data_IF_407911497518
#
_entry.id   IF_407911497518
#
_cell.length_a   1.000
_cell.length_b   1.000
_cell.length_c   1.000
_cell.angle_alpha   90.00
_cell.angle_beta   90.00
_cell.angle_gamma   90.00
#
_symmetry.space_group_name_H-M   'P 1'
#
loop_
_entity.id
_entity.type
_entity.pdbx_description
1 polymer ?
#
# COMPACT_ATOMS: atom_id res chain seq x y z
N UNK A 1 -4.00 2.24 29.07
CA UNK A 1 -3.27 1.98 28.10
C UNK A 1 -2.04 2.65 27.95
N UNK A 2 -0.75 2.27 27.27
CA UNK A 2 0.69 2.88 27.29
C UNK A 2 1.18 3.07 25.97
N UNK A 3 1.62 3.92 26.15
CA UNK A 3 2.30 4.53 24.10
C UNK A 3 4.09 5.15 24.91
N UNK A 4 4.87 4.76 24.22
CA UNK A 4 5.97 5.16 24.75
C UNK A 4 6.64 4.90 25.90
N UNK A 5 5.67 3.49 26.61
CA UNK A 5 6.53 3.56 28.03
C UNK A 5 5.76 4.93 29.20
N UNK A 6 4.81 5.42 28.85
CA UNK A 6 3.88 6.23 29.41
C UNK A 6 2.64 5.62 29.45
N UNK A 7 1.99 5.95 30.52
CA UNK A 7 0.57 5.44 31.00
C UNK A 7 -0.33 6.52 30.87
N UNK A 8 -1.41 6.72 29.88
CA UNK A 8 -2.21 7.11 30.19
C UNK A 8 -4.37 6.80 30.57
N UNK A 9 -4.74 7.68 30.86
CA UNK A 9 -5.74 7.73 31.62
C UNK A 9 -6.82 7.85 30.05
N UNK A 10 -7.86 6.82 30.34
CA UNK A 10 -8.97 7.04 29.23
C UNK A 10 -10.18 7.07 29.81
N UNK A 11 -10.15 8.67 30.29
CA UNK A 11 -11.55 9.47 30.27
C UNK A 11 -12.90 8.51 29.50
N UNK A 12 -13.10 8.51 28.65
CA UNK A 12 -14.20 8.04 27.90
C UNK A 12 -14.37 7.07 28.27
N UNK A 13 -13.72 5.78 28.65
CA UNK A 13 -13.90 4.78 29.27
C UNK A 13 -14.23 4.90 30.02
N UNK A 14 -13.61 5.46 31.51
CA UNK A 14 -13.85 5.51 32.59
C UNK A 14 -15.32 6.38 32.67
N UNK A 15 -15.86 7.19 32.05
CA UNK A 15 -17.17 7.70 32.17
C UNK A 15 -18.15 7.01 31.50
N UNK A 16 -17.83 5.84 30.53
CA UNK A 16 -18.77 5.03 29.98
C UNK A 16 -18.42 3.87 31.36
N UNK A 17 -17.81 3.54 31.90
CA UNK A 17 -17.77 2.32 32.78
C UNK A 17 -18.52 2.66 34.43
N UNK A 18 -18.41 3.99 34.42
CA UNK A 18 -19.14 4.82 35.88
C UNK A 18 -20.44 4.85 35.16
N UNK A 19 -21.42 5.39 34.06
CA UNK A 19 -22.33 5.08 33.68
C UNK A 19 -23.03 4.24 33.46
N UNK A 20 -22.11 3.22 32.46
CA UNK A 20 -23.09 1.79 32.15
C UNK A 20 -22.54 0.38 32.87
N UNK A 21 -21.64 0.87 33.96
CA UNK A 21 -21.27 -0.59 34.68
C UNK A 21 -20.49 -1.59 34.03
N UNK A 22 -19.93 -2.68 33.99
CA UNK A 22 -19.59 -3.70 33.25
C UNK A 22 -19.97 -3.80 31.68
N UNK A 23 -21.43 -3.54 31.70
CA UNK A 23 -21.79 -3.81 30.20
C UNK A 23 -21.20 -2.89 29.37
N UNK A 24 -20.54 -1.65 29.71
CA UNK A 24 -20.42 -0.43 28.89
C UNK A 24 -19.49 -0.43 27.65
N UNK A 25 -19.26 -1.47 27.42
CA UNK A 25 -17.95 -1.66 26.30
C UNK A 25 -19.21 -2.70 25.13
N UNK A 26 -19.98 -3.50 25.66
CA UNK A 26 -21.31 -3.90 24.45
C UNK A 26 -22.42 -3.29 24.49
N UNK A 27 -22.46 -2.04 25.31
CA UNK A 27 -23.49 -0.95 25.07
C UNK A 27 -23.23 0.12 24.12
N UNK A 28 -21.54 0.87 24.57
CA UNK A 28 -20.78 1.54 23.57
C UNK A 28 -21.00 1.28 22.24
N UNK A 29 -20.23 -0.45 22.18
CA UNK A 29 -20.76 -1.09 20.48
C UNK A 29 -22.15 -0.76 19.46
N UNK A 30 -22.63 -1.19 20.70
CA UNK A 30 -24.43 -1.54 20.43
C UNK A 30 -24.68 -0.16 19.66
N UNK A 31 -24.85 1.13 20.25
CA UNK A 31 -24.84 2.58 20.51
C UNK A 31 -23.81 2.73 18.74
N UNK A 32 -23.30 2.97 19.11
CA UNK A 32 -22.53 2.74 17.50
C UNK A 32 -23.33 2.27 16.65
N UNK A 33 -23.42 1.20 16.15
CA UNK A 33 -23.97 0.56 15.20
C UNK A 33 -25.96 1.06 15.05
N UNK A 34 -26.04 1.27 15.98
CA UNK A 34 -27.76 2.41 16.06
C UNK A 34 -27.38 3.63 15.87
N UNK A 35 -26.66 4.26 15.79
CA UNK A 35 -26.43 5.44 15.48
C UNK A 35 -26.02 5.61 13.92
N UNK A 36 -25.22 4.36 13.50
CA UNK A 36 -24.66 4.78 12.18
C UNK A 36 -26.10 4.39 11.32
N UNK A 37 -26.88 3.57 11.45
CA UNK A 37 -28.06 3.72 11.62
C UNK A 37 -29.28 4.89 11.22
N UNK A 38 -28.95 5.45 12.45
CA UNK A 38 -30.19 6.74 12.73
C UNK A 38 -29.79 8.16 11.45
N UNK A 39 -28.42 7.46 11.47
CA UNK A 39 -27.63 8.52 10.47
C UNK A 39 -27.52 8.33 8.90
N UNK A 40 -28.05 7.12 8.51
CA UNK A 40 -27.80 6.40 7.17
C UNK A 40 -26.26 6.53 7.11
N UNK A 41 -25.29 5.79 7.72
CA UNK A 41 -24.36 5.18 7.37
C UNK A 41 -24.27 4.12 7.88
N UNK A 42 -23.71 3.01 6.33
CA UNK A 42 -23.92 1.82 6.24
C UNK A 42 -22.81 1.33 6.27
N UNK A 43 -21.27 1.56 6.66
CA UNK A 43 -20.26 1.08 6.15
C UNK A 43 -19.26 1.37 7.09
N UNK A 44 -18.49 0.29 8.27
CA UNK A 44 -17.73 1.13 9.14
C UNK A 44 -16.23 0.62 8.04
N UNK A 45 -15.45 1.52 8.28
CA UNK A 45 -14.40 2.18 7.28
C UNK A 45 -13.13 1.24 8.16
N UNK A 46 -12.03 1.42 7.05
CA UNK A 46 -10.70 1.09 7.84
C UNK A 46 -10.56 0.83 9.02
N UNK A 47 -10.57 1.92 9.31
CA UNK A 47 -9.67 2.22 10.62
C UNK A 47 -10.69 2.28 11.67
N UNK A 48 -11.69 1.46 11.68
CA UNK A 48 -12.91 1.30 12.97
C UNK A 48 -12.08 -0.05 13.76
N UNK A 49 -12.62 0.01 15.13
CA UNK A 49 -12.06 -1.61 15.79
C UNK A 49 -12.56 -2.26 15.39
N UNK A 50 -11.49 -3.33 15.72
CA UNK A 50 -11.85 -4.92 14.91
C UNK A 50 -13.07 -5.32 15.70
N UNK A 51 -13.25 -5.16 17.30
CA UNK A 51 -14.44 -5.69 17.91
C UNK A 51 -15.51 -4.65 17.23
N UNK A 52 -15.42 -3.75 17.08
CA UNK A 52 -17.27 -3.27 16.24
C UNK A 52 -17.09 -4.15 15.08
N UNK A 53 -16.28 -4.73 13.64
CA UNK A 53 -16.29 -5.05 12.80
C UNK A 53 -16.91 -6.55 12.96
N UNK A 54 -16.33 -6.97 14.44
CA UNK A 54 -16.46 -8.44 14.51
C UNK A 54 -18.02 -8.96 15.59
N UNK A 55 -18.50 -7.60 15.69
CA UNK A 55 -19.98 -7.46 15.79
C UNK A 55 -20.95 -7.85 14.94
N UNK A 56 -20.30 -7.81 13.61
CA UNK A 56 -21.23 -8.20 12.27
C UNK A 56 -22.52 -7.57 12.34
N UNK A 57 -22.91 -6.52 12.87
CA UNK A 57 -24.40 -5.65 12.71
C UNK A 57 -24.07 -4.12 11.47
N UNK A 58 -22.72 -4.43 10.97
CA UNK A 58 -22.81 -3.36 9.92
C UNK A 58 -21.41 -3.92 9.08
N UNK A 59 -21.81 -3.70 7.57
CA UNK A 59 -20.57 -3.85 6.72
C UNK A 59 -19.65 -3.54 7.20
N UNK A 60 -18.34 -3.69 6.73
CA UNK A 60 -16.91 -3.46 6.94
C UNK A 60 -16.28 -3.69 5.99
N UNK A 61 -14.91 -2.37 5.52
CA UNK A 61 -13.55 -2.79 5.01
C UNK A 61 -12.66 -2.96 5.88
N UNK A 62 -11.68 -3.27 5.19
CA UNK A 62 -10.65 -3.60 5.54
C UNK A 62 -9.09 -2.60 5.37
N UNK A 63 -8.03 -3.12 6.41
CA UNK A 63 -6.80 -2.60 5.84
C UNK A 63 -5.70 -3.08 6.16
N UNK A 64 -4.74 -3.62 4.93
CA UNK A 64 -3.63 -4.24 5.39
C UNK A 64 -2.77 -3.63 5.78
N UNK A 65 -2.36 -3.28 6.54
CA UNK A 65 -0.81 -2.01 6.36
C UNK A 65 0.49 -2.99 6.26
N UNK A 66 0.82 -2.21 5.55
CA UNK A 66 2.21 -2.95 4.87
C UNK A 66 3.49 -2.03 4.57
N UNK A 67 3.66 -1.09 6.00
CA UNK A 67 4.04 0.03 6.14
C UNK A 67 6.10 -0.87 6.78
N UNK A 68 5.17 -1.74 7.98
CA UNK A 68 6.88 -2.88 7.62
C UNK A 68 7.61 -3.36 6.92
N UNK A 69 7.41 -3.30 5.78
CA UNK A 69 8.18 -3.34 4.80
C UNK A 69 8.75 -2.49 3.97
N UNK A 70 8.47 -1.16 3.80
CA UNK A 70 9.57 -0.01 2.78
C UNK A 70 9.12 1.15 4.10
N UNK A 71 8.32 1.48 5.29
CA UNK A 71 8.06 2.40 5.83
C UNK A 71 7.03 3.15 4.79
N UNK A 72 6.98 4.41 4.52
CA UNK A 72 6.08 5.11 3.58
C UNK A 72 6.34 4.77 2.35
N UNK A 73 7.32 4.39 1.90
CA UNK A 73 7.65 3.72 0.34
C UNK A 73 7.18 2.97 -0.12
N UNK A 74 6.68 3.13 -1.67
CA UNK A 74 5.87 2.42 -2.63
C UNK A 74 6.90 0.95 -2.28
N UNK A 75 6.41 -0.01 -1.84
CA UNK A 75 7.58 -1.22 -1.93
C UNK A 75 7.49 -1.92 -3.10
N UNK A 76 8.68 -2.47 -3.84
CA UNK A 76 9.25 -3.14 -5.26
C UNK A 76 8.08 -4.08 -5.32
N UNK A 77 7.02 -4.24 -6.54
CA UNK A 77 6.53 -5.60 -6.10
C UNK A 77 6.94 -6.34 -7.21
N UNK A 78 8.21 -6.22 -7.98
CA UNK A 78 9.40 -7.58 -8.53
C UNK A 78 10.13 -8.02 -7.12
N UNK A 79 10.44 -7.84 -5.99
CA UNK A 79 10.69 -9.47 -5.47
C UNK A 79 9.94 -10.42 -5.10
N UNK A 80 11.01 -11.51 -5.82
CA UNK A 80 10.37 -12.50 -5.32
C UNK A 80 9.53 -13.40 -4.06
N UNK A 81 9.48 -12.50 -3.01
CA UNK A 81 9.08 -12.84 -1.62
C UNK A 81 7.56 -11.81 -1.65
N UNK A 82 7.08 -11.11 -2.65
CA UNK A 82 6.60 -9.79 -2.70
C UNK A 82 5.23 -10.17 -1.90
N UNK A 83 4.58 -11.69 -2.71
CA UNK A 83 3.34 -11.86 -2.34
C UNK A 83 3.34 -12.22 -1.14
N UNK A 84 4.53 -13.37 -0.71
CA UNK A 84 4.34 -13.94 0.97
C UNK A 84 4.75 -12.71 1.72
N UNK A 85 5.13 -11.95 1.52
CA UNK A 85 4.70 -11.01 2.79
C UNK A 85 3.48 -10.42 2.63
N UNK A 86 2.97 -10.11 1.48
CA UNK A 86 1.47 -9.64 1.30
C UNK A 86 0.31 -10.33 2.08
N UNK A 87 0.81 -12.20 2.20
CA UNK A 87 -0.04 -12.71 2.79
C UNK A 87 0.14 -12.73 4.40
N UNK A 88 1.59 -12.85 4.75
CA UNK A 88 1.71 -12.34 5.97
C UNK A 88 1.34 -11.01 6.80
N UNK A 89 0.96 -9.75 5.75
CA UNK A 89 0.45 -8.60 5.99
C UNK A 89 -1.15 -9.18 6.27
N UNK A 90 -1.78 -10.39 5.72
CA UNK A 90 -3.37 -10.24 5.31
C UNK A 90 -3.61 -11.13 6.97
N UNK A 91 -2.65 -11.69 7.64
CA UNK A 91 -2.65 -12.99 8.64
C UNK A 91 -3.43 -12.18 9.79
N UNK A 92 -3.53 -11.10 9.87
CA UNK A 92 -4.10 -10.30 10.80
C UNK A 92 -5.52 -9.89 10.51
N UNK A 93 -6.20 -9.99 9.16
CA UNK A 93 -7.62 -9.80 8.51
C UNK A 93 -7.86 -11.34 8.29
N UNK A 94 -7.43 -12.50 8.91
CA UNK A 94 -8.02 -14.01 8.98
C UNK A 94 -9.55 -14.14 9.15
N UNK A 95 -9.18 -13.68 10.42
CA UNK A 95 -10.82 -13.27 11.38
C UNK A 95 -12.34 -13.54 10.63
N UNK A 96 -11.76 -12.41 9.04
CA UNK A 96 -12.97 -12.02 8.20
C UNK A 96 -12.77 -12.83 6.89
N UNK A 97 -12.39 -14.36 6.85
CA UNK A 97 -12.47 -14.85 6.18
C UNK A 97 -14.07 -15.57 6.01
N UNK A 98 -14.90 -15.73 4.44
CA UNK A 98 -15.82 -15.77 4.69
C UNK A 98 -17.16 -15.42 4.70
N UNK A 99 -16.73 -13.73 5.57
CA UNK A 99 -17.59 -12.73 6.58
C UNK A 99 -18.25 -12.19 5.32
N UNK A 100 -19.43 -12.26 5.38
CA UNK A 100 -20.36 -11.64 4.33
C UNK A 100 -20.69 -10.56 4.92
N UNK A 101 -20.19 -9.44 6.19
CA UNK A 101 -20.10 -8.54 6.26
C UNK A 101 -18.92 -7.71 5.84
N UNK A 102 -18.05 -8.37 5.47
CA UNK A 102 -16.45 -7.93 4.98
C UNK A 102 -16.79 -7.76 3.25
N UNK A 103 -16.54 -5.91 2.91
CA UNK A 103 -16.88 -6.02 1.65
C UNK A 103 -15.72 -5.85 1.23
N UNK A 104 -14.33 -5.88 1.59
CA UNK A 104 -13.33 -5.73 1.21
C UNK A 104 -11.99 -4.98 1.93
N UNK A 105 -10.87 -5.21 1.20
CA UNK A 105 -9.64 -4.76 1.92
C UNK A 105 -8.67 -3.93 1.13
N UNK A 106 -7.89 -2.96 1.28
CA UNK A 106 -7.40 -2.59 0.80
C UNK A 106 -6.01 -2.68 1.22
N UNK A 107 -5.12 -2.24 0.62
CA UNK A 107 -3.95 -2.85 0.20
C UNK A 107 -2.50 -1.27 0.59
N UNK A 108 -2.11 -1.69 2.05
CA UNK A 108 -1.36 -0.13 2.30
C UNK A 108 -2.38 0.91 2.14
N UNK A 109 -1.54 2.18 3.35
CA UNK A 109 -2.03 3.61 3.34
C UNK A 109 -0.90 4.44 2.93
N UNK A 110 -1.62 5.50 2.15
CA UNK A 110 -0.94 6.78 1.80
C UNK A 110 1.14 6.49 1.44
N UNK A 111 1.47 6.16 0.48
CA UNK A 111 2.20 5.10 0.22
C UNK A 111 2.77 6.77 -0.73
N UNK A 112 4.02 6.80 -0.19
CA UNK A 112 4.38 7.87 -1.53
C UNK A 112 4.52 7.24 -2.89
N UNK A 113 3.65 7.63 -3.70
CA UNK A 113 3.76 7.66 -5.14
C UNK A 113 4.28 9.04 -5.66
N UNK A 114 5.85 9.09 -6.11
CA UNK A 114 5.94 10.44 -7.07
C UNK A 114 5.38 10.66 -8.44
N UNK A 115 5.02 12.16 -8.59
CA UNK A 115 4.25 12.16 -9.93
C UNK A 115 5.20 11.78 -11.16
N UNK A 116 6.79 11.86 -11.02
CA UNK A 116 7.68 10.77 -11.71
C UNK A 116 8.35 9.51 -11.12
N UNK A 117 8.00 8.43 -12.18
CA UNK A 117 9.02 7.20 -11.95
C UNK A 117 10.80 7.67 -11.78
N UNK A 118 11.27 7.81 -12.52
CA UNK A 118 12.03 8.61 -12.87
C UNK A 118 13.29 9.12 -10.77
N UNK A 119 12.38 9.70 -10.54
CA UNK A 119 12.36 10.39 -9.09
C UNK A 119 12.35 8.91 -8.56
N UNK A 120 11.40 7.96 -8.52
CA UNK A 120 12.19 6.98 -7.72
C UNK A 120 12.83 6.39 -7.57
N UNK A 121 13.13 6.01 -9.24
CA UNK A 121 14.43 4.96 -9.36
C UNK A 121 15.86 5.54 -9.10
N UNK A 122 15.53 6.43 -9.19
CA UNK A 122 17.45 7.45 -8.70
C UNK A 122 17.55 7.23 -7.48
N UNK A 123 16.04 7.43 -6.68
CA UNK A 123 16.09 7.65 -5.03
C UNK A 123 16.43 5.69 -4.65
N UNK A 124 16.24 5.07 -5.22
CA UNK A 124 16.26 3.70 -4.69
C UNK A 124 17.69 2.69 -4.91
N UNK A 125 17.95 2.15 -3.72
CA UNK A 125 19.42 1.68 -3.43
C UNK A 125 19.48 0.70 -5.01
N UNK A 126 20.76 0.88 -5.00
CA UNK A 126 22.10 0.21 -6.30
C UNK A 126 21.38 -1.49 -6.33
N UNK A 127 20.63 -2.28 -5.01
CA UNK A 127 20.80 -3.38 -5.22
C UNK A 127 18.80 -3.52 -5.24
N UNK A 128 17.84 -2.78 -5.49
CA UNK A 128 17.18 -2.57 -5.58
C UNK A 128 16.14 -3.37 -6.19
N UNK A 129 14.93 -3.83 -5.80
CA UNK A 129 14.50 -4.93 -7.23
C UNK A 129 13.58 -4.48 -8.58
N UNK A 130 13.19 -3.39 -8.10
CA UNK A 130 12.36 -2.02 -9.61
C UNK A 130 13.63 -1.61 -10.11
N UNK A 131 14.73 -1.39 -9.60
CA UNK A 131 15.95 -0.57 -10.31
C UNK A 131 16.74 -1.42 -11.20
N UNK A 132 16.66 -2.58 -10.73
CA UNK A 132 16.76 -3.90 -12.00
C UNK A 132 16.29 -3.86 -13.15
N UNK A 133 14.66 -3.80 -12.24
CA UNK A 133 13.85 -4.43 -13.38
C UNK A 133 14.05 -3.05 -14.59
N UNK A 134 13.90 -1.78 -14.16
CA UNK A 134 14.05 -0.70 -14.97
C UNK A 134 15.29 -0.82 -15.64
N UNK A 135 16.24 -1.57 -15.55
CA UNK A 135 17.56 -1.25 -15.99
C UNK A 135 17.40 -2.30 -17.36
N UNK A 136 16.95 -3.70 -16.74
CA UNK A 136 16.48 -4.49 -17.46
C UNK A 136 15.50 -4.21 -19.16
N UNK A 137 14.71 -3.74 -18.66
CA UNK A 137 13.74 -2.29 -19.93
C UNK A 137 14.52 -1.36 -20.68
N UNK A 138 15.62 -0.41 -20.27
CA UNK A 138 16.29 0.00 -20.64
C UNK A 138 17.83 -0.71 -21.87
N UNK A 139 18.12 -2.03 -21.10
CA UNK A 139 18.84 -2.70 -22.36
C UNK A 139 18.20 -3.21 -22.52
N UNK A 140 17.09 -3.88 -23.25
CA UNK A 140 16.18 -4.32 -24.25
C UNK A 140 16.06 -3.04 -25.41
N UNK A 141 15.50 -1.43 -24.79
CA UNK A 141 15.24 -0.83 -25.89
C UNK A 141 16.54 -0.48 -26.73
N UNK A 142 17.75 -0.71 -26.22
CA UNK A 142 18.57 0.16 -26.85
C UNK A 142 20.10 -1.29 -26.78
N UNK A 143 20.04 -0.83 -27.72
CA UNK A 143 20.68 -1.90 -28.99
C UNK A 143 22.58 -2.25 -28.30
N UNK A 144 22.98 -0.70 -27.67
CA UNK A 144 24.48 -0.75 -27.55
C UNK A 144 24.55 0.69 -26.15
N UNK A 145 25.05 0.48 -25.74
CA UNK A 145 25.31 1.87 -24.30
C UNK A 145 25.93 3.23 -24.78
N UNK A 146 26.39 3.07 -26.11
CA UNK A 146 27.05 4.01 -27.17
C UNK A 146 25.03 4.87 -27.39
N UNK A 147 24.64 4.22 -28.07
CA UNK A 147 22.86 4.29 -28.44
C UNK A 147 21.99 5.09 -27.02
N UNK A 148 21.93 4.25 -26.09
CA UNK A 148 21.77 5.12 -24.61
C UNK A 148 22.76 6.15 -24.56
N UNK A 149 24.26 6.53 -24.06
CA UNK A 149 24.52 7.55 -24.07
C UNK A 149 24.55 8.50 -25.33
N UNK A 150 24.11 8.47 -26.55
CA UNK A 150 23.65 9.45 -26.99
C UNK A 150 22.14 9.84 -27.21
N UNK A 151 21.32 9.14 -26.63
CA UNK A 151 20.15 9.15 -26.38
C UNK A 151 19.72 10.13 -24.71
N UNK A 152 20.50 9.70 -24.12
CA UNK A 152 20.76 10.71 -22.37
C UNK A 152 21.63 12.05 -22.66
N UNK A 153 22.45 12.27 -23.74
CA UNK A 153 23.47 13.16 -23.31
C UNK A 153 24.78 12.39 -22.32
N UNK A 154 24.97 11.08 -22.73
CA UNK A 154 25.94 10.66 -21.32
C UNK A 154 26.67 10.35 -21.76
N UNK A 155 28.09 9.83 -20.79
CA UNK A 155 29.16 9.00 -21.25
C UNK A 155 29.50 8.14 -19.94
N UNK A 156 28.64 7.02 -19.96
CA UNK A 156 28.75 5.82 -19.20
C UNK A 156 29.74 4.90 -20.00
N UNK A 157 30.42 4.59 -18.74
CA UNK A 157 31.93 3.34 -19.14
C UNK A 157 30.83 1.83 -19.40
N UNK A 158 30.18 1.23 -18.37
CA UNK A 158 28.86 0.21 -18.55
C UNK A 158 27.55 0.54 -17.99
N UNK A 159 26.79 -0.97 -17.69
CA UNK A 159 25.41 -0.05 -17.54
C UNK A 159 25.10 -0.45 -16.33
N UNK A 160 26.38 -0.62 -15.01
CA UNK A 160 26.17 -0.62 -13.90
C UNK A 160 26.09 0.81 -13.45
N UNK A 161 26.34 1.73 -13.92
CA UNK A 161 26.53 3.24 -13.81
C UNK A 161 25.12 4.12 -14.36
N UNK A 162 24.52 3.82 -14.80
CA UNK A 162 23.43 4.39 -15.32
C UNK A 162 22.02 4.95 -14.11
N UNK A 163 22.02 3.80 -13.35
CA UNK A 163 20.84 4.36 -12.35
C UNK A 163 21.80 4.36 -11.03
N UNK A 164 22.29 4.78 -10.50
CA UNK A 164 23.76 5.14 -9.49
C UNK A 164 22.54 5.81 -8.27
N UNK A 165 22.73 5.21 -7.29
CA UNK A 165 21.43 6.05 -6.23
C UNK A 165 21.92 7.40 -5.55
N UNK A 166 21.13 8.00 -6.34
CA UNK A 166 21.54 9.41 -5.22
C UNK A 166 22.31 10.44 -6.70
N UNK A 167 22.98 9.60 -8.13
CA UNK A 167 23.26 10.30 -9.17
C UNK A 167 22.32 10.37 -9.69
N UNK A 168 21.33 11.81 -9.94
CA UNK A 168 20.73 12.53 -10.81
C UNK A 168 20.79 13.39 -11.93
N UNK A 169 22.13 13.30 -11.92
CA UNK A 169 22.82 13.99 -13.37
C UNK A 169 21.91 13.73 -14.73
N UNK A 170 21.74 12.83 -15.05
CA UNK A 170 21.16 12.07 -16.39
C UNK A 170 19.42 11.74 -16.12
N UNK A 171 19.17 12.27 -14.74
CA UNK A 171 17.33 12.36 -14.29
C UNK A 171 16.37 12.75 -15.90
N UNK A 172 16.71 13.95 -15.98
CA UNK A 172 15.72 14.40 -17.12
C UNK A 172 15.78 13.86 -18.22
N UNK A 173 16.90 13.76 -18.72
CA UNK A 173 16.99 12.87 -19.80
C UNK A 173 16.76 11.11 -20.15
N UNK A 174 16.75 10.98 -18.84
CA UNK A 174 16.62 9.35 -18.62
C UNK A 174 15.01 9.39 -17.92
N UNK A 175 14.22 10.59 -18.08
CA UNK A 175 12.82 10.54 -17.94
C UNK A 175 11.75 10.44 -19.07
N UNK A 176 12.24 10.68 -20.17
CA UNK A 176 11.82 10.11 -21.74
C UNK A 176 11.26 8.27 -21.47
N UNK A 177 12.37 7.50 -20.86
CA UNK A 177 12.03 5.91 -21.05
C UNK A 177 11.81 5.51 -19.21
N UNK A 178 12.09 6.23 -18.57
CA UNK A 178 11.90 5.60 -17.19
C UNK A 178 10.18 5.98 -16.71
N UNK A 179 9.73 6.93 -16.90
CA UNK A 179 8.45 7.41 -16.44
C UNK A 179 7.28 6.51 -17.16
N UNK A 180 8.02 6.21 -18.56
CA UNK A 180 6.69 5.19 -19.71
C UNK A 180 6.78 4.13 -18.32
N UNK A 181 7.11 3.24 -17.49
CA UNK A 181 7.48 2.09 -17.10
C UNK A 181 7.13 1.94 -16.02
N UNK A 182 5.85 3.79 -15.32
CA UNK A 182 5.26 3.66 -14.10
C UNK A 182 3.79 2.57 -14.23
N UNK A 183 3.20 2.99 -15.44
CA UNK A 183 2.20 2.08 -15.71
C UNK A 183 2.63 0.98 -15.32
N UNK A 184 3.25 -0.04 -15.93
CA UNK A 184 3.46 -1.31 -15.42
C UNK A 184 4.28 -1.72 -14.01
N UNK A 185 4.77 -1.09 -13.64
CA UNK A 185 5.00 -0.69 -11.87
C UNK A 185 4.09 -0.84 -11.55
N UNK A 186 3.46 0.02 -11.64
CA UNK A 186 2.01 -0.18 -10.95
C UNK A 186 0.75 -1.03 -11.27
N UNK A 187 0.53 -1.13 -12.70
CA UNK A 187 -0.05 -3.02 -12.64
C UNK A 187 0.44 -4.05 -11.73
N UNK A 188 1.88 -4.29 -12.08
CA UNK A 188 2.29 -5.35 -10.94
C UNK A 188 1.98 -5.34 -9.77
N UNK A 189 2.46 -4.16 -8.95
CA UNK A 189 2.08 -3.69 -7.58
C UNK A 189 0.31 -4.23 -7.32
N UNK A 190 -0.42 -3.73 -8.35
CA UNK A 190 -1.65 -4.22 -7.80
C UNK A 190 -2.62 -5.90 -8.38
N UNK A 191 -1.81 -5.81 -9.47
CA UNK A 191 -2.14 -7.53 -10.04
C UNK A 191 -1.81 -8.56 -8.89
N UNK A 192 -0.47 -8.42 -8.36
CA UNK A 192 0.21 -8.80 -6.95
C UNK A 192 -0.17 -8.87 -5.50
N UNK A 193 -1.05 -7.84 -5.06
CA UNK A 193 -1.92 -7.46 -4.44
C UNK A 193 -2.89 -7.86 -4.12
N UNK A 194 -3.65 -8.07 -5.58
CA UNK A 194 -4.59 -8.97 -5.60
C UNK A 194 -4.43 -10.54 -5.69
N UNK A 195 -3.59 -10.58 -6.10
CA UNK A 195 -3.63 -12.62 -5.92
C UNK A 195 -2.90 -12.65 -4.65
N UNK A 196 -2.46 -12.13 -3.48
CA UNK A 196 -2.32 -12.21 -2.30
C UNK A 196 -3.60 -12.19 -1.40
N UNK A 197 -4.80 -11.06 -1.83
CA UNK A 197 -5.50 -10.87 -1.16
C UNK A 197 -6.78 -12.47 -1.69
N UNK A 198 -6.48 -12.92 -2.78
CA UNK A 198 -6.97 -14.26 -3.41
C UNK A 198 -6.81 -15.68 -2.80
N UNK A 199 -5.47 -15.34 -2.45
CA UNK A 199 -4.73 -16.79 -1.75
C UNK A 199 -5.18 -16.39 -0.28
N UNK A 200 -5.75 -15.36 0.25
CA UNK A 200 -5.36 -15.35 1.76
C UNK A 200 -6.84 -15.02 2.36
N UNK A 201 -7.61 -14.24 1.82
CA UNK A 201 -8.57 -13.83 1.98
C UNK A 201 -10.10 -14.00 0.56
N UNK A 202 -10.15 -15.77 0.05
CA UNK A 202 -10.48 -15.65 -1.14
C UNK A 202 -11.94 -15.40 -1.13
N UNK A 203 -12.45 -14.64 -2.02
CA UNK A 203 -14.09 -13.79 -2.41
C UNK A 203 -14.24 -12.57 -1.89
N UNK A 204 -13.07 -11.79 -1.11
CA UNK A 204 -13.21 -10.64 -0.44
C UNK A 204 -12.34 -9.74 -1.56
N UNK A 205 -13.56 -8.49 -1.90
CA UNK A 205 -12.91 -7.61 -3.00
C UNK A 205 -11.47 -6.80 -2.40
N UNK A 206 -10.75 -6.93 -3.86
CA UNK A 206 -9.60 -5.95 -3.21
C UNK A 206 -10.01 -4.33 -3.76
N UNK A 207 -9.94 -3.28 -2.50
CA UNK A 207 -9.94 -2.01 -3.09
C UNK A 207 -9.54 -1.24 -3.53
N UNK A 208 -7.90 -1.73 -3.88
CA UNK A 208 -6.81 -1.14 -3.85
C UNK A 208 -6.20 -0.77 -2.96
N UNK A 209 -5.44 0.56 -3.28
CA UNK A 209 -4.66 1.44 -2.00
C UNK A 209 -5.68 2.96 -1.59
N UNK A 210 -5.09 3.02 -0.49
CA UNK A 210 -5.51 4.02 0.04
C UNK A 210 -4.52 5.12 0.15
N UNK A 211 -4.42 6.19 -1.53
CA UNK A 211 -3.18 7.33 -1.87
C UNK A 211 -3.81 8.28 -1.05
N UNK A 212 -3.14 9.17 -0.54
CA UNK A 212 -2.87 10.44 -0.57
C UNK A 212 -3.13 11.36 -1.68
N UNK A 213 -2.09 11.55 -2.05
CA UNK A 213 -1.83 11.80 -3.90
C UNK A 213 -1.38 10.57 -4.52
N UNK A 214 -1.29 10.78 -5.95
CA UNK A 214 -0.92 9.78 -6.86
C UNK A 214 -1.21 10.41 -8.04
N UNK A 215 -0.30 9.78 -8.96
CA UNK A 215 0.07 10.32 -10.35
C UNK A 215 -0.93 9.90 -11.14
N UNK A 216 -1.77 9.95 -12.01
CA UNK A 216 -2.90 9.96 -13.08
C UNK A 216 -2.65 8.34 -13.29
N UNK A 217 -1.45 7.81 -13.46
CA UNK A 217 -1.10 6.05 -14.31
C UNK A 217 -1.81 5.56 -12.91
N UNK A 218 -1.72 5.72 -11.92
CA UNK A 218 -2.40 4.67 -10.60
C UNK A 218 -3.64 4.39 -10.70
N UNK A 219 -4.46 5.48 -10.99
CA UNK A 219 -5.65 5.21 -11.74
C UNK A 219 -6.41 4.03 -13.15
N UNK A 220 -5.25 4.43 -13.95
CA UNK A 220 -5.68 3.33 -14.61
C UNK A 220 -4.72 2.09 -14.49
N UNK A 221 -3.90 1.93 -14.04
CA UNK A 221 -3.18 0.50 -13.75
C UNK A 221 -3.96 -0.49 -12.25
N UNK A 222 -4.84 0.54 -11.64
CA UNK A 222 -5.81 -0.10 -10.41
C UNK A 222 -6.96 -1.07 -11.17
N UNK A 223 -7.50 -0.27 -12.47
CA UNK A 223 -8.51 -1.52 -13.47
C UNK A 223 -7.78 -2.48 -14.44
#
# INVERSE_FOLDING_TARGET
PTRGGKSYVNFPAINALESLGNRWQKMSRDGIHDRMKMWGLNTLAAWSSTEIRQDKKTPYTLLASIWWLTGKKTPSPFRDDYVEDLCKALENSAWAKNDPYCLGIFIGNEFEWPDHFSQLVFELPDGDTTKKWVLRQIRQKYASLDQLNAAWDASFSNWDQILQHGDTTHRASAAKDIDPLYFEFAQEFFRKSKQAIEQSLPGTLFLGCRCHRGPSVLGRAAV
#
